data_IF_931503759123
#
_entry.id   IF_931503759123
#
_cell.length_a   1.000
_cell.length_b   1.000
_cell.length_c   1.000
_cell.angle_alpha   90.00
_cell.angle_beta   90.00
_cell.angle_gamma   90.00
#
_symmetry.space_group_name_H-M   'P 1'
#
loop_
_entity.id
_entity.type
_entity.pdbx_description
1 polymer ?
#
# COMPACT_ATOMS: atom_id res chain seq x y z
N UNK A 1 -7.28 35.77 8.37
CA UNK A 1 -7.32 34.66 8.88
C UNK A 1 -6.04 33.64 8.21
N UNK A 2 -5.31 33.35 8.49
CA UNK A 2 -3.97 32.74 8.17
C UNK A 2 -4.70 31.63 7.57
N UNK A 3 -4.42 31.24 5.89
CA UNK A 3 -4.28 29.98 5.68
C UNK A 3 -2.86 29.60 6.09
N UNK A 4 -3.37 28.64 6.59
CA UNK A 4 -1.72 27.27 6.76
C UNK A 4 -1.62 26.85 5.74
N UNK A 5 -0.19 26.71 4.84
CA UNK A 5 0.23 26.12 3.97
C UNK A 5 0.77 24.73 4.44
N UNK A 6 0.00 23.70 4.18
CA UNK A 6 0.83 22.75 4.39
C UNK A 6 1.93 22.69 3.45
N UNK A 7 2.92 22.03 4.03
CA UNK A 7 4.30 21.30 2.62
C UNK A 7 3.18 19.99 2.20
N UNK A 8 3.70 19.98 1.01
CA UNK A 8 3.56 18.91 0.13
C UNK A 8 3.85 17.87 0.75
N UNK A 9 4.61 17.58 1.18
CA UNK A 9 5.51 16.41 1.76
C UNK A 9 4.77 15.82 2.67
N UNK A 10 4.36 16.78 3.45
CA UNK A 10 3.29 16.38 5.04
C UNK A 10 1.98 15.46 4.87
N UNK A 11 1.15 16.39 3.47
CA UNK A 11 0.12 16.08 3.11
C UNK A 11 0.08 14.75 2.42
N UNK A 12 1.48 14.31 1.43
CA UNK A 12 1.76 13.25 0.99
C UNK A 12 1.67 11.63 2.00
N UNK A 13 2.55 12.68 3.12
CA UNK A 13 2.77 11.36 4.11
C UNK A 13 1.59 11.10 4.87
N UNK A 14 0.55 12.07 5.37
CA UNK A 14 -0.45 11.63 5.67
C UNK A 14 -1.58 10.51 4.78
N UNK A 15 -1.02 11.18 3.45
CA UNK A 15 -1.88 10.20 2.94
C UNK A 15 -1.63 8.76 2.48
N UNK A 16 -0.35 9.09 2.83
CA UNK A 16 0.08 7.55 2.48
C UNK A 16 -0.38 7.02 3.87
N UNK A 17 -0.21 7.59 4.82
CA UNK A 17 -0.87 6.70 6.11
C UNK A 17 -2.36 6.36 6.29
N UNK A 18 -2.75 7.25 5.73
CA UNK A 18 -4.34 6.63 5.53
C UNK A 18 -4.61 5.30 4.45
N UNK A 19 -3.86 5.57 3.42
CA UNK A 19 -3.56 4.39 2.79
C UNK A 19 -3.57 3.39 3.24
N UNK A 20 -2.27 3.06 3.97
CA UNK A 20 -1.42 2.06 4.81
C UNK A 20 -2.97 1.74 5.59
N UNK A 21 -3.49 2.43 6.58
CA UNK A 21 -4.57 2.09 7.35
C UNK A 21 -5.55 1.42 6.73
N UNK A 22 -6.59 1.96 5.45
CA UNK A 22 -7.31 1.61 4.98
C UNK A 22 -7.03 0.22 4.62
N UNK A 23 -5.79 0.21 3.81
CA UNK A 23 -5.57 -1.23 3.38
C UNK A 23 -5.31 -2.45 4.38
N UNK A 24 -4.44 -1.51 5.94
CA UNK A 24 -4.58 -3.10 6.75
C UNK A 24 -5.96 -3.31 7.14
N UNK A 25 -6.92 -2.77 6.76
CA UNK A 25 -8.55 -3.15 7.46
C UNK A 25 -8.93 -3.99 5.81
N UNK A 26 -8.71 -3.59 4.71
CA UNK A 26 -9.38 -4.40 4.14
C UNK A 26 -8.45 -5.76 3.97
N UNK A 27 -7.28 -6.17 3.95
CA UNK A 27 -6.63 -7.26 4.30
C UNK A 27 -6.78 -8.28 5.62
N UNK A 28 -7.55 -7.53 7.05
CA UNK A 28 -7.71 -7.92 7.78
C UNK A 28 -9.20 -8.84 7.59
N UNK A 29 -10.04 -8.03 7.02
CA UNK A 29 -11.41 -8.58 6.65
C UNK A 29 -11.13 -9.50 5.51
N UNK A 30 -9.96 -10.02 4.31
CA UNK A 30 -9.62 -11.12 3.82
C UNK A 30 -9.28 -12.05 4.62
N UNK A 31 -8.91 -11.99 5.59
CA UNK A 31 -7.60 -12.65 6.88
C UNK A 31 -8.80 -13.75 7.44
N UNK A 32 -10.06 -12.57 7.78
CA UNK A 32 -11.20 -13.32 8.39
C UNK A 32 -11.63 -14.28 7.54
N UNK A 33 -12.15 -13.55 6.21
CA UNK A 33 -12.88 -14.66 5.33
C UNK A 33 -12.08 -15.66 5.15
N UNK A 34 -10.68 -15.86 4.93
CA UNK A 34 -9.86 -16.95 4.44
C UNK A 34 -9.80 -17.97 5.52
N UNK A 35 -10.09 -17.60 6.94
CA UNK A 35 -10.18 -18.78 8.13
C UNK A 35 -11.38 -19.09 8.10
N UNK A 36 -12.70 -18.90 7.25
CA UNK A 36 -13.94 -19.27 7.66
C UNK A 36 -14.07 -20.65 6.89
N UNK A 37 -14.92 -21.38 7.80
CA UNK A 37 -14.80 -23.13 7.21
C UNK A 37 -15.23 -23.20 5.67
N UNK A 38 -16.08 -22.04 5.39
CA UNK A 38 -16.87 -22.39 3.89
C UNK A 38 -15.91 -21.50 2.94
N UNK A 39 -14.67 -20.81 3.30
CA UNK A 39 -13.65 -20.64 2.21
C UNK A 39 -13.45 -21.52 1.25
N UNK A 40 -13.35 -22.08 0.08
CA UNK A 40 -13.01 -22.75 -0.82
C UNK A 40 -11.91 -22.17 -1.35
N UNK A 41 -11.25 -21.40 -1.28
CA UNK A 41 -9.89 -21.10 -2.20
C UNK A 41 -9.14 -21.39 -1.43
N UNK A 42 -7.79 -21.03 -2.09
CA UNK A 42 -6.34 -21.31 -1.37
C UNK A 42 -6.00 -19.65 -1.22
N UNK A 43 -5.83 -19.75 0.13
CA UNK A 43 -5.96 -18.25 0.87
C UNK A 43 -4.36 -17.46 0.32
N UNK A 44 -3.29 -18.23 0.01
CA UNK A 44 -2.32 -17.98 -0.30
C UNK A 44 -2.17 -17.57 -1.70
N UNK A 45 -3.13 -17.88 -2.06
CA UNK A 45 -2.98 -17.25 -4.06
C UNK A 45 -4.02 -16.69 -4.11
N UNK A 46 -4.71 -16.19 -3.43
CA UNK A 46 -6.02 -15.19 -3.69
C UNK A 46 -5.37 -13.49 -3.68
N UNK A 47 -5.69 -12.99 -4.93
CA UNK A 47 -5.18 -11.85 -4.90
C UNK A 47 -6.07 -10.89 -3.84
N UNK A 48 -6.15 -10.12 -3.15
CA UNK A 48 -6.43 -8.87 -2.09
C UNK A 48 -6.47 -7.48 -3.06
N UNK A 49 -7.42 -6.67 -3.08
CA UNK A 49 -7.21 -5.62 -3.78
C UNK A 49 -6.89 -4.45 -3.10
N UNK A 50 -6.13 -3.90 -2.86
CA UNK A 50 -5.56 -2.54 -2.15
C UNK A 50 -5.74 -1.43 -3.03
N UNK A 51 -5.69 -0.82 -2.09
CA UNK A 51 -5.09 1.20 -2.84
C UNK A 51 -3.64 1.15 -3.37
N UNK A 52 -2.63 2.11 -4.10
CA UNK A 52 -1.97 2.32 -4.17
C UNK A 52 -1.42 3.14 -3.53
N UNK A 53 -0.43 2.76 -2.61
CA UNK A 53 0.11 3.64 -1.32
C UNK A 53 0.74 4.78 -1.87
N UNK A 54 0.79 5.43 -3.33
CA UNK A 54 1.79 6.74 -3.37
C UNK A 54 1.60 7.70 -2.77
N UNK A 55 0.44 7.70 -2.40
CA UNK A 55 0.11 9.25 -1.61
C UNK A 55 -0.21 10.21 -2.40
N UNK A 56 -0.18 10.65 -3.88
CA UNK A 56 -0.21 11.15 -4.66
C UNK A 56 -1.75 11.90 -4.59
N UNK A 57 -1.87 13.18 -4.96
CA UNK A 57 -3.17 13.59 -4.65
C UNK A 57 -3.81 13.07 -6.01
N UNK A 58 -4.70 12.77 -6.02
CA UNK A 58 -5.76 12.42 -7.26
C UNK A 58 -5.64 10.99 -7.39
N UNK A 59 -4.83 10.38 -6.80
CA UNK A 59 -4.60 8.82 -7.10
C UNK A 59 -5.86 7.88 -6.60
N UNK A 60 -6.23 7.24 -7.62
CA UNK A 60 -7.08 6.01 -7.49
C UNK A 60 -6.74 5.10 -7.96
N UNK A 61 -5.58 4.31 -8.30
CA UNK A 61 -5.59 3.52 -8.74
C UNK A 61 -5.55 2.41 -7.68
N UNK A 62 -5.98 1.12 -7.98
CA UNK A 62 -5.62 -0.43 -7.35
C UNK A 62 -4.29 -1.10 -7.95
N UNK A 63 -3.91 -1.89 -6.49
CA UNK A 63 -3.08 -2.96 -7.03
C UNK A 63 -3.46 -3.85 -6.04
N UNK A 64 -2.82 -5.27 -6.74
CA UNK A 64 -3.33 -6.45 -6.08
C UNK A 64 -1.90 -6.88 -5.83
N UNK A 65 -2.32 -7.69 -4.92
CA UNK A 65 -1.22 -8.14 -3.81
C UNK A 65 -1.83 -9.60 -2.94
N UNK A 66 -1.08 -10.90 -2.65
CA UNK A 66 -1.60 -11.71 -2.40
C UNK A 66 -0.85 -11.70 -0.86
N UNK A 67 -1.69 -12.46 0.27
CA UNK A 67 -1.86 -11.97 1.97
C UNK A 67 -0.41 -12.07 1.98
N UNK A 68 1.13 -12.92 1.68
CA UNK A 68 1.85 -12.83 1.61
C UNK A 68 3.03 -11.69 0.88
N UNK A 69 2.80 -11.43 0.12
CA UNK A 69 3.61 -10.22 -0.44
C UNK A 69 2.62 -8.82 0.58
N UNK A 70 1.66 -8.84 0.86
CA UNK A 70 1.37 -7.79 2.00
C UNK A 70 1.82 -7.65 3.28
N UNK A 71 2.16 -9.03 3.37
CA UNK A 71 2.98 -8.98 4.70
C UNK A 71 4.34 -8.84 4.75
N UNK A 72 4.69 -8.74 3.50
CA UNK A 72 6.20 -8.97 3.15
C UNK A 72 6.48 -7.27 3.32
N UNK A 73 5.44 -6.60 2.58
CA UNK A 73 5.37 -5.02 2.50
C UNK A 73 5.36 -4.59 4.07
N UNK A 74 4.46 -5.01 4.40
CA UNK A 74 4.13 -4.28 5.99
C UNK A 74 5.26 -5.01 6.87
N UNK A 75 5.96 -5.93 6.49
CA UNK A 75 7.23 -6.28 7.63
C UNK A 75 8.68 -5.26 7.34
N UNK A 76 8.32 -4.55 6.62
CA UNK A 76 9.64 -3.29 6.68
C UNK A 76 8.84 -2.51 7.07
N UNK A 77 9.44 -1.23 7.49
CA UNK A 77 8.83 0.01 8.74
C UNK A 77 9.13 0.73 7.63
N UNK A 78 7.83 1.67 6.88
CA UNK A 78 8.02 3.09 6.24
C UNK A 78 7.36 2.35 4.32
N UNK A 79 7.66 0.99 4.35
CA UNK A 79 8.30 0.72 2.90
C UNK A 79 6.07 0.88 2.62
N UNK A 80 6.08 0.97 1.19
CA UNK A 80 4.74 1.38 0.75
C UNK A 80 4.48 -0.09 -0.35
N UNK A 81 3.37 -0.37 -1.05
CA UNK A 81 3.44 -1.06 -2.14
C UNK A 81 2.31 0.25 -3.40
N UNK A 82 2.94 -0.07 -4.00
CA UNK A 82 2.08 1.44 -5.28
C UNK A 82 2.46 0.70 -6.57
N UNK A 83 1.29 1.36 -7.20
CA UNK A 83 1.29 0.88 -8.89
C UNK A 83 2.14 1.69 -9.59
N UNK A 84 2.49 0.33 -10.91
CA UNK A 84 3.95 0.57 -11.10
C UNK A 84 4.15 1.53 -11.59
N UNK A 85 2.90 2.28 -12.39
CA UNK A 85 3.23 3.88 -13.10
C UNK A 85 3.44 4.51 -11.92
N UNK A 86 3.65 4.18 -10.63
CA UNK A 86 3.44 5.32 -9.86
C UNK A 86 5.00 5.47 -8.76
N UNK A 87 6.06 4.59 -9.38
CA UNK A 87 7.13 4.26 -8.61
C UNK A 87 8.09 4.84 -8.60
N UNK A 88 8.04 6.22 -9.64
CA UNK A 88 8.81 7.35 -9.23
C UNK A 88 8.96 8.26 -8.50
N UNK A 89 9.81 8.68 -8.03
CA UNK A 89 10.25 9.36 -6.60
C UNK A 89 10.45 8.61 -5.61
N UNK A 90 10.23 6.91 -5.40
CA UNK A 90 10.46 5.46 -4.73
C UNK A 90 11.49 4.62 -5.07
N UNK A 91 12.51 4.53 -4.02
CA UNK A 91 13.47 3.53 -4.18
C UNK A 91 13.20 1.80 -3.66
N UNK A 92 12.54 0.89 -5.08
CA UNK A 92 12.38 -0.15 -5.43
C UNK A 92 13.07 -0.72 -4.87
N UNK A 93 12.39 -1.90 -3.96
CA UNK A 93 12.92 -2.72 -3.19
C UNK A 93 12.11 -3.81 -3.89
N UNK A 94 11.60 -4.30 -4.36
CA UNK A 94 10.92 -5.45 -5.23
C UNK A 94 9.67 -4.83 -6.13
N UNK A 95 9.93 -5.54 -7.31
CA UNK A 95 9.01 -4.67 -8.57
C UNK A 95 7.99 -6.60 -9.08
N UNK A 96 6.85 -6.29 -9.14
CA UNK A 96 6.04 -7.44 -10.57
C UNK A 96 5.39 -6.23 -10.93
N UNK A 97 4.62 -7.44 -11.99
CA UNK A 97 3.78 -6.63 -12.69
C UNK A 97 2.60 -5.69 -12.30
N UNK A 98 2.70 -5.91 -10.89
CA UNK A 98 0.86 -6.07 -9.86
C UNK A 98 1.27 -4.96 -9.58
N UNK A 99 2.30 -4.71 -8.70
CA UNK A 99 2.95 -3.93 -7.83
C UNK A 99 3.84 -3.46 -7.12
N UNK A 100 4.68 -2.17 -7.24
CA UNK A 100 5.99 -2.46 -7.03
C UNK A 100 6.20 -2.17 -5.10
N UNK A 101 7.06 -2.89 -4.92
CA UNK A 101 7.25 -2.80 -3.10
C UNK A 101 8.18 -1.75 -2.82
N UNK A 102 8.36 -0.54 -2.71
CA UNK A 102 9.10 0.85 -2.72
C UNK A 102 9.25 1.35 -1.04
N UNK A 103 10.13 1.98 -0.91
CA UNK A 103 10.26 2.71 0.08
C UNK A 103 10.64 4.16 -0.43
N UNK A 104 10.36 5.40 0.68
CA UNK A 104 10.11 6.89 0.21
C UNK A 104 11.99 7.03 -0.25
N UNK A 105 12.39 7.83 -1.09
CA UNK A 105 13.83 8.26 -1.14
C UNK A 105 13.78 8.66 -0.24
N UNK A 106 13.38 9.86 0.10
CA UNK A 106 13.90 10.72 1.14
C UNK A 106 14.21 10.25 2.93
N UNK A 107 13.32 9.21 2.53
CA UNK A 107 13.13 8.13 4.07
C UNK A 107 14.31 8.08 4.78
N UNK A 108 15.72 8.28 4.07
CA UNK A 108 16.97 8.00 3.93
C UNK A 108 17.68 8.95 5.51
N UNK A 109 16.66 9.97 6.09
CA UNK A 109 17.47 11.28 6.82
C UNK A 109 16.55 10.93 8.07
#
# INVERSE_FOLDING_TARGET
MSTITMPATRDTRSRRDDLVDRNELVVADYADAFAAPAFAGDPLGELIACRCECGSFGCSEQITLTFDEYETVRSQAGSLAVAPAHRFGFRSLTANVRFHHVEPADAQY
#
